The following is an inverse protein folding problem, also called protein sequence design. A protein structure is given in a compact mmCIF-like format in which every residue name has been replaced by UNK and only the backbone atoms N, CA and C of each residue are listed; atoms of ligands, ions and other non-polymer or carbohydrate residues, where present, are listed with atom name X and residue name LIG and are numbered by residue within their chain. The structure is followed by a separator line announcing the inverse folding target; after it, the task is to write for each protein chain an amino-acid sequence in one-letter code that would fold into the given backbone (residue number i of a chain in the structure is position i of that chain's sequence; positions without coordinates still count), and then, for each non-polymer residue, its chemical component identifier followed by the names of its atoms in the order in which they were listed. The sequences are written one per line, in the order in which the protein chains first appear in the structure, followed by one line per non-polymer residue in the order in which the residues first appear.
data_IF_314797582383
#
_entry.id   IF_314797582383
#
_cell.length_a   1.000
_cell.length_b   1.000
_cell.length_c   1.000
_cell.angle_alpha   90.00
_cell.angle_beta   90.00
_cell.angle_gamma   90.00
#
_symmetry.space_group_name_H-M   'P 1'
#
loop_
_entity.id
_entity.type
_entity.pdbx_description
1 polymer ?
#
# COMPACT_ATOMS: atom_id res chain seq x y z
N UNK A 1 58.77 25.46 -69.80
CA UNK A 1 58.78 23.55 -70.24
C UNK A 1 59.99 22.64 -70.02
N UNK A 2 59.08 21.89 -69.19
CA UNK A 2 60.27 20.52 -68.93
C UNK A 2 60.82 20.92 -67.05
N UNK A 3 60.33 20.16 -66.35
CA UNK A 3 61.27 19.90 -65.38
C UNK A 3 61.40 18.41 -65.02
N UNK A 4 62.66 18.13 -64.75
CA UNK A 4 62.47 16.39 -64.55
C UNK A 4 62.30 15.87 -63.41
N UNK A 5 62.13 14.46 -63.92
CA UNK A 5 62.00 13.05 -63.21
C UNK A 5 62.56 12.64 -61.92
N UNK A 6 62.55 12.04 -61.07
CA UNK A 6 63.11 11.07 -60.38
C UNK A 6 63.09 11.64 -58.50
N UNK A 7 62.64 11.07 -57.27
CA UNK A 7 63.37 9.20 -57.09
C UNK A 7 61.76 8.96 -56.40
N UNK A 8 61.31 7.57 -56.20
CA UNK A 8 60.71 7.01 -55.28
C UNK A 8 61.26 6.31 -54.33
N UNK A 9 60.44 5.78 -52.90
CA UNK A 9 60.34 5.35 -52.33
C UNK A 9 59.71 5.76 -50.83
N UNK A 10 58.13 4.93 -50.89
CA UNK A 10 57.56 3.73 -50.33
C UNK A 10 57.00 4.24 -48.77
N UNK A 11 56.05 4.21 -48.50
CA UNK A 11 55.39 3.14 -47.19
C UNK A 11 53.92 3.15 -46.81
N UNK A 12 53.70 2.22 -47.39
CA UNK A 12 52.26 1.64 -47.57
C UNK A 12 51.96 2.14 -45.66
N UNK A 13 50.66 3.22 -45.36
CA UNK A 13 49.91 2.49 -44.09
C UNK A 13 48.81 1.91 -44.53
N UNK A 14 48.61 0.98 -43.56
CA UNK A 14 47.43 -0.03 -43.63
C UNK A 14 46.12 0.41 -42.52
N UNK A 15 45.34 -0.29 -43.18
CA UNK A 15 43.76 0.10 -42.21
C UNK A 15 44.12 -0.61 -41.04
N UNK A 16 43.20 -0.17 -40.31
CA UNK A 16 43.14 -1.26 -38.89
C UNK A 16 42.36 0.02 -37.33
N UNK A 17 41.10 -0.22 -37.78
CA UNK A 17 40.24 -0.72 -36.77
C UNK A 17 40.65 0.82 -35.44
N UNK A 18 39.48 1.03 -35.00
CA UNK A 18 38.71 0.03 -34.03
C UNK A 18 37.26 0.95 -33.71
N UNK A 19 36.09 0.52 -33.38
CA UNK A 19 34.38 0.95 -33.31
C UNK A 19 34.50 1.43 -31.51
N UNK A 20 34.71 2.24 -31.27
CA UNK A 20 34.37 2.71 -30.07
C UNK A 20 33.27 3.60 -29.47
N UNK A 21 32.11 2.62 -29.08
CA UNK A 21 30.64 3.18 -28.93
C UNK A 21 31.12 2.59 -27.51
N UNK A 22 31.03 4.31 -26.39
CA UNK A 22 31.08 4.83 -25.52
C UNK A 22 30.51 3.85 -24.30
N UNK A 23 31.78 3.18 -23.30
CA UNK A 23 30.73 1.93 -22.57
C UNK A 23 30.15 2.96 -21.87
N UNK A 24 28.54 2.24 -21.48
CA UNK A 24 27.16 2.66 -20.75
C UNK A 24 28.05 2.60 -19.03
N UNK A 25 27.92 3.34 -18.11
CA UNK A 25 28.11 3.92 -16.98
C UNK A 25 27.78 2.62 -16.09
N UNK A 26 28.84 2.04 -15.72
CA UNK A 26 28.18 0.47 -14.75
C UNK A 26 28.17 1.49 -13.49
N UNK A 27 26.62 0.96 -12.95
CA UNK A 27 26.04 1.98 -11.46
C UNK A 27 27.21 0.44 -11.25
N UNK A 28 28.01 0.91 -9.75
CA UNK A 28 28.22 0.39 -8.63
C UNK A 28 27.52 0.08 -7.65
N UNK A 29 26.77 -0.89 -7.30
CA UNK A 29 25.90 -1.50 -6.02
C UNK A 29 26.55 -1.10 -4.84
N UNK A 30 26.71 -0.17 -4.24
CA UNK A 30 26.99 -0.09 -2.94
C UNK A 30 26.20 -1.40 -2.16
N UNK A 31 26.92 -2.29 -1.83
CA UNK A 31 26.35 -3.47 -0.54
C UNK A 31 26.20 -2.70 1.00
N UNK A 32 25.06 -2.40 1.27
CA UNK A 32 24.90 -2.40 2.45
C UNK A 32 25.66 -2.52 3.58
N UNK A 33 26.61 -1.67 4.26
CA UNK A 33 27.50 -2.59 5.13
C UNK A 33 27.08 -3.31 5.76
N UNK A 34 28.68 -4.36 6.12
CA UNK A 34 28.20 -5.80 6.91
C UNK A 34 27.96 -5.52 8.47
N UNK A 35 28.29 -4.13 8.65
CA UNK A 35 27.95 -3.69 10.23
C UNK A 35 26.22 -3.57 10.39
N UNK A 36 25.96 -3.16 9.41
CA UNK A 36 24.26 -2.53 9.64
C UNK A 36 23.19 -4.03 9.00
N UNK A 37 24.44 -5.05 8.34
CA UNK A 37 23.58 -6.06 7.94
C UNK A 37 23.35 -7.09 9.21
N UNK A 38 24.39 -6.79 10.53
CA UNK A 38 24.80 -7.75 11.33
C UNK A 38 23.97 -7.20 12.70
N UNK A 39 23.46 -6.02 12.45
CA UNK A 39 22.79 -5.29 13.76
C UNK A 39 21.33 -6.29 14.01
N UNK A 40 21.39 -7.29 14.48
CA UNK A 40 20.61 -7.15 15.52
C UNK A 40 19.84 -6.70 15.88
N UNK A 41 18.10 -6.14 16.01
CA UNK A 41 17.99 -5.47 16.28
C UNK A 41 17.56 -5.93 17.91
N UNK A 42 17.94 -5.27 18.72
CA UNK A 42 17.29 -6.00 20.29
C UNK A 42 16.11 -6.47 20.07
N UNK A 43 16.00 -7.75 20.34
CA UNK A 43 14.54 -8.50 20.83
C UNK A 43 14.23 -8.88 21.71
N UNK A 44 14.89 -7.19 22.58
CA UNK A 44 14.39 -7.15 23.77
C UNK A 44 13.04 -6.49 23.94
N UNK A 45 11.97 -7.19 24.14
CA UNK A 45 10.73 -6.86 24.57
C UNK A 45 10.76 -5.49 23.39
N UNK A 46 9.71 -5.55 22.32
CA UNK A 46 8.40 -5.13 22.10
C UNK A 46 7.41 -5.88 23.22
N UNK A 47 7.24 -5.04 24.34
CA UNK A 47 6.51 -5.56 25.66
C UNK A 47 5.02 -5.26 24.34
N UNK A 48 4.44 -6.53 23.72
CA UNK A 48 3.50 -6.78 22.99
C UNK A 48 1.95 -6.37 23.84
N UNK A 49 2.20 -5.69 24.21
CA UNK A 49 0.72 -4.83 25.20
C UNK A 49 -0.48 -5.05 23.91
N UNK A 50 -0.86 -6.42 23.78
CA UNK A 50 -2.14 -6.32 23.49
C UNK A 50 -2.17 -7.43 22.56
N UNK A 51 -3.27 -7.96 21.70
CA UNK A 51 -3.47 -8.83 21.15
C UNK A 51 -2.12 -9.12 19.71
N UNK A 52 -1.67 -10.23 19.40
CA UNK A 52 -0.88 -10.30 18.38
C UNK A 52 -1.37 -10.11 16.73
N UNK A 53 -0.89 -9.51 15.69
CA UNK A 53 -0.83 -8.84 14.80
C UNK A 53 -1.98 -9.79 14.04
N UNK A 54 -1.86 -11.13 13.92
CA UNK A 54 -2.83 -12.01 12.97
C UNK A 54 -3.49 -12.33 13.64
N UNK A 55 -4.15 -12.40 14.59
CA UNK A 55 -5.37 -12.08 15.49
C UNK A 55 -6.42 -10.85 15.68
N UNK A 56 -6.02 -10.13 15.12
CA UNK A 56 -6.25 -8.91 15.28
C UNK A 56 -7.00 -8.63 13.97
N UNK A 57 -8.38 -7.76 13.82
CA UNK A 57 -9.75 -7.52 13.03
C UNK A 57 -9.30 -6.48 12.70
N UNK A 58 -9.49 -5.97 10.98
CA UNK A 58 -10.00 -4.63 10.84
C UNK A 58 -11.23 -4.53 9.97
N UNK A 59 -11.97 -3.65 10.41
CA UNK A 59 -13.55 -3.60 10.05
C UNK A 59 -12.63 -2.38 8.89
N UNK A 60 -12.99 -2.27 7.40
CA UNK A 60 -13.19 -1.09 6.96
C UNK A 60 -14.14 -0.81 6.04
N UNK A 61 -14.48 0.40 5.61
CA UNK A 61 -15.27 0.59 4.96
C UNK A 61 -15.21 0.81 3.58
N UNK A 62 -15.77 0.51 2.75
CA UNK A 62 -15.35 0.58 1.06
C UNK A 62 -17.04 1.01 0.38
N UNK A 63 -16.63 2.07 -0.41
CA UNK A 63 -17.76 3.09 -1.01
C UNK A 63 -17.40 2.94 -2.43
N UNK A 64 -18.49 2.44 -3.36
CA UNK A 64 -18.43 2.61 -4.33
C UNK A 64 -18.96 3.84 -4.97
N UNK A 65 -18.44 5.10 -5.31
CA UNK A 65 -18.68 6.56 -5.78
C UNK A 65 -19.52 6.77 -7.32
N UNK A 66 -19.41 5.51 -7.74
CA UNK A 66 -20.16 5.52 -8.72
C UNK A 66 -22.08 5.35 -8.78
N UNK A 67 -22.36 4.45 -7.39
CA UNK A 67 -23.30 3.57 -7.36
C UNK A 67 -24.06 4.00 -5.99
N UNK A 68 -22.93 4.61 -5.46
CA UNK A 68 -23.64 5.21 -3.94
C UNK A 68 -23.35 3.85 -3.40
N UNK A 69 -22.99 2.63 -3.53
CA UNK A 69 -23.18 1.09 -2.21
C UNK A 69 -21.75 1.82 -1.77
N UNK A 70 -22.46 1.80 -0.41
CA UNK A 70 -20.80 1.39 1.08
C UNK A 70 -21.43 0.13 1.49
N UNK A 71 -20.13 -0.71 1.52
CA UNK A 71 -19.99 -1.93 2.87
C UNK A 71 -18.95 -1.98 3.70
N UNK A 72 -18.86 -2.73 4.42
CA UNK A 72 -17.97 -3.20 5.32
C UNK A 72 -17.13 -4.43 4.89
N UNK A 73 -16.15 -4.35 4.88
CA UNK A 73 -15.51 -4.97 4.73
C UNK A 73 -14.39 -5.92 6.06
N UNK A 74 -14.51 -7.13 6.82
CA UNK A 74 -13.77 -7.34 8.04
C UNK A 74 -12.69 -7.99 7.32
N UNK A 75 -11.29 -8.26 7.99
CA UNK A 75 -10.24 -8.58 7.50
C UNK A 75 -8.87 -8.56 8.76
N UNK A 76 -8.67 -9.52 8.38
CA UNK A 76 -7.37 -10.01 9.35
C UNK A 76 -5.96 -9.57 8.14
N UNK A 77 -4.96 -9.41 9.21
CA UNK A 77 -4.02 -8.77 8.44
C UNK A 77 -3.32 -10.41 7.90
N UNK A 78 -2.81 -9.69 6.48
CA UNK A 78 -2.54 -11.05 5.44
C UNK A 78 -3.65 -11.33 4.60
N UNK A 79 -4.87 -11.14 5.16
CA UNK A 79 -5.95 -11.58 4.00
C UNK A 79 -6.21 -9.85 3.02
N UNK A 80 -7.05 -10.64 1.90
CA UNK A 80 -7.78 -9.79 1.33
C UNK A 80 -8.86 -10.15 0.51
N UNK A 81 -9.90 -8.80 0.66
CA UNK A 81 -11.02 -9.38 -0.13
C UNK A 81 -11.44 -8.85 -1.65
N UNK A 82 -11.88 -9.22 -2.34
CA UNK A 82 -12.55 -8.53 -3.60
C UNK A 82 -13.67 -8.34 -3.58
N UNK A 83 -13.95 -7.19 -3.95
CA UNK A 83 -15.30 -6.61 -4.25
C UNK A 83 -15.22 -6.29 -5.93
N UNK A 84 -16.26 -6.86 -6.63
CA UNK A 84 -16.56 -5.95 -8.10
C UNK A 84 -15.06 -5.98 -8.89
N UNK A 85 -14.69 -4.93 -9.07
CA UNK A 85 -13.70 -4.67 -9.72
C UNK A 85 -12.34 -3.89 -8.53
N UNK A 86 -12.68 -4.21 -6.82
CA UNK A 86 -11.79 -3.11 -6.12
C UNK A 86 -11.04 -4.57 -5.51
N UNK A 87 -9.71 -4.92 -4.98
CA UNK A 87 -9.10 -5.51 -3.95
C UNK A 87 -8.40 -4.71 -3.20
N UNK A 88 -9.42 -4.99 -2.09
CA UNK A 88 -8.34 -4.74 -0.78
C UNK A 88 -7.42 -5.50 0.16
N UNK A 89 -6.37 -5.41 0.27
CA UNK A 89 -5.39 -6.23 1.05
C UNK A 89 -5.47 -5.44 2.75
N UNK A 90 -5.42 -5.93 3.58
CA UNK A 90 -5.06 -5.59 4.78
C UNK A 90 -3.74 -6.55 5.41
N UNK A 91 -2.63 -5.39 5.46
CA UNK A 91 -1.19 -6.00 6.13
C UNK A 91 -1.11 -5.73 7.86
N UNK A 92 -1.75 -4.83 8.42
CA UNK A 92 -1.84 -4.82 9.56
C UNK A 92 -2.66 -3.36 10.07
N UNK A 93 -3.15 -3.70 11.20
CA UNK A 93 -3.77 -3.20 12.15
C UNK A 93 -3.57 -2.66 13.24
N UNK A 94 -3.31 -1.76 13.83
CA UNK A 94 -3.14 -1.14 15.13
C UNK A 94 -4.50 0.01 15.81
N UNK A 95 -4.70 -0.09 17.04
CA UNK A 95 -5.28 0.67 17.97
C UNK A 95 -4.27 1.38 18.88
N UNK A 96 -4.03 2.47 19.20
CA UNK A 96 -3.15 3.06 20.30
C UNK A 96 -3.77 2.50 21.93
N UNK A 97 -3.06 2.18 23.07
CA UNK A 97 -3.17 2.01 24.25
C UNK A 97 -4.32 2.97 24.70
N UNK A 98 -5.14 2.13 25.79
CA UNK A 98 -5.66 3.16 25.96
C UNK A 98 -5.73 4.50 27.07
N UNK A 99 -4.78 3.61 27.78
CA UNK A 99 -4.15 4.71 28.69
C UNK A 99 -3.21 6.48 27.58
N UNK A 100 -3.42 5.67 26.52
CA UNK A 100 -2.35 7.30 26.34
C UNK A 100 -3.33 8.29 25.59
N UNK A 101 -2.45 9.47 25.70
CA UNK A 101 -3.59 10.57 25.64
C UNK A 101 -4.48 10.97 24.36
N UNK A 102 -3.16 10.05 23.45
CA UNK A 102 -3.96 10.73 22.10
C UNK A 102 -4.40 9.49 21.03
N UNK A 103 -5.89 8.93 21.48
CA UNK A 103 -6.24 7.66 21.15
C UNK A 103 -6.24 7.83 19.79
N UNK A 104 -5.89 6.56 18.46
CA UNK A 104 -5.71 6.62 17.24
C UNK A 104 -6.00 5.25 16.88
N UNK A 105 -6.49 4.90 15.77
CA UNK A 105 -6.70 3.49 15.02
C UNK A 105 -6.45 3.46 14.08
N UNK A 106 -5.68 2.42 13.09
CA UNK A 106 -5.15 2.72 12.01
C UNK A 106 -4.99 1.47 11.23
N UNK A 107 -4.78 1.50 10.23
CA UNK A 107 -4.60 0.06 9.16
C UNK A 107 -3.46 0.39 8.14
N UNK A 108 -2.63 -0.75 7.78
CA UNK A 108 -2.06 -0.21 6.23
C UNK A 108 -2.55 -1.27 5.75
N UNK A 109 -3.28 -0.70 4.38
CA UNK A 109 -4.03 -1.14 3.24
C UNK A 109 -3.89 -1.14 2.01
N UNK A 110 -3.59 -1.81 1.20
CA UNK A 110 -3.43 -2.14 -0.29
C UNK A 110 -4.78 -1.93 -1.12
N UNK A 111 -4.95 -1.01 -1.88
CA UNK A 111 -6.11 -0.93 -2.58
C UNK A 111 -5.76 -1.24 -4.40
N UNK A 112 -6.33 -2.10 -4.74
CA UNK A 112 -6.07 -2.86 -6.09
C UNK A 112 -7.40 -2.35 -6.57
N UNK A 113 -7.20 -1.66 -7.99
CA UNK A 113 -8.40 -1.87 -8.63
C UNK A 113 -8.33 -2.35 -10.45
N UNK A 114 -8.98 -2.56 -10.73
CA UNK A 114 -9.03 -3.57 -12.52
C UNK A 114 -9.27 -2.12 -13.15
N UNK A 115 -8.61 -1.79 -13.58
CA UNK A 115 -8.93 -0.74 -14.42
C UNK A 115 -8.24 -0.36 -15.90
N UNK A 116 -8.65 0.22 -17.04
CA UNK A 116 -7.75 0.39 -18.24
C UNK A 116 -6.95 1.59 -18.02
N UNK A 117 -5.55 1.26 -18.03
CA UNK A 117 -4.37 1.99 -18.05
C UNK A 117 -4.39 3.39 -18.59
N UNK A 118 -4.02 4.80 -17.74
CA UNK A 118 -3.87 6.05 -18.08
C UNK A 118 -3.44 6.21 -19.94
N UNK A 119 -2.48 5.18 -20.19
CA UNK A 119 -1.82 5.07 -21.54
C UNK A 119 -2.86 4.11 -22.47
N UNK A 120 -3.74 3.26 -22.25
CA UNK A 120 -3.86 2.16 -23.37
C UNK A 120 -4.06 1.24 -22.57
N UNK A 121 -4.24 0.56 -23.68
CA UNK A 121 -4.37 -1.17 -23.24
C UNK A 121 -5.39 -2.05 -22.11
N UNK A 122 -5.12 -2.95 -22.45
CA UNK A 122 -6.07 -4.00 -21.62
C UNK A 122 -6.45 -3.58 -20.21
N UNK A 123 -7.52 -3.67 -19.48
CA UNK A 123 -7.59 -3.83 -18.22
C UNK A 123 -6.94 -4.39 -17.48
N UNK A 124 -6.31 -4.08 -16.48
CA UNK A 124 -5.46 -4.99 -15.41
C UNK A 124 -5.87 -4.47 -14.00
N UNK A 125 -5.26 -5.21 -13.37
CA UNK A 125 -4.89 -5.13 -12.02
C UNK A 125 -4.13 -3.84 -11.71
N UNK A 126 -4.34 -2.82 -11.21
CA UNK A 126 -3.23 -1.36 -10.32
C UNK A 126 -3.65 -1.21 -9.32
N UNK A 127 -2.46 -1.13 -8.92
CA UNK A 127 -2.42 -0.63 -7.02
C UNK A 127 -2.44 0.80 -7.11
N UNK A 128 -4.16 1.26 -6.64
CA UNK A 128 -3.58 2.16 -6.61
C UNK A 128 -3.73 3.22 -5.31
N UNK A 129 -3.31 2.51 -4.09
CA UNK A 129 -3.12 2.94 -2.76
C UNK A 129 -2.18 1.89 -1.92
N UNK A 130 -1.02 2.67 -1.52
CA UNK A 130 -0.49 1.38 -0.29
C UNK A 130 -0.24 2.05 0.78
N UNK A 131 -0.63 1.96 1.71
CA UNK A 131 -0.24 3.03 3.48
C UNK A 131 -1.09 2.65 4.24
N UNK A 132 -0.97 3.56 5.50
CA UNK A 132 -1.69 3.74 6.72
C UNK A 132 -2.71 4.45 6.41
N UNK A 133 -3.90 3.99 6.98
CA UNK A 133 -5.36 4.67 6.72
C UNK A 133 -5.74 4.82 8.56
N UNK A 134 -6.22 6.31 8.73
CA UNK A 134 -6.23 6.73 10.26
C UNK A 134 -8.17 6.69 10.31
N UNK A 135 -8.27 6.06 11.29
CA UNK A 135 -9.59 6.63 11.85
C UNK A 135 -10.07 8.08 12.00
N UNK A 136 -9.29 8.60 13.42
CA UNK A 136 -9.60 9.36 13.58
C UNK A 136 -8.83 10.88 12.96
N UNK A 137 -7.92 10.34 11.93
CA UNK A 137 -7.28 11.40 11.11
C UNK A 137 -7.00 11.36 9.86
N UNK A 138 -8.42 11.35 8.66
CA UNK A 138 -8.17 11.02 7.18
C UNK A 138 -7.85 12.03 6.32
N UNK A 139 -7.22 13.02 7.11
CA UNK A 139 -6.43 14.35 6.63
C UNK A 139 -5.07 13.62 5.98
N UNK A 140 -4.72 12.97 7.36
CA UNK A 140 -2.97 12.03 7.00
C UNK A 140 -2.90 11.82 5.46
N UNK A 141 -3.44 10.50 5.57
CA UNK A 141 -3.36 9.70 4.59
C UNK A 141 -4.81 9.24 4.12
N UNK A 142 -5.82 8.80 2.38
CA UNK A 142 -6.34 8.60 2.36
C UNK A 142 -6.11 8.25 0.70
N UNK A 143 -7.52 7.13 0.28
CA UNK A 143 -7.43 6.65 -0.83
C UNK A 143 -7.89 7.65 -1.86
N UNK A 144 -7.12 8.07 -2.80
CA UNK A 144 -7.51 8.81 -3.90
C UNK A 144 -8.06 8.17 -5.14
N UNK A 145 -9.09 7.55 -5.60
CA UNK A 145 -9.58 7.39 -6.40
C UNK A 145 -10.74 7.51 -6.90
N UNK A 146 -11.37 7.79 -8.20
CA UNK A 146 -12.59 8.50 -8.80
C UNK A 146 -13.78 7.24 -8.74
N UNK A 147 -13.48 6.08 -8.51
CA UNK A 147 -14.55 5.36 -8.11
C UNK A 147 -14.77 4.07 -6.90
N UNK A 148 -13.69 4.71 -6.16
CA UNK A 148 -13.75 3.37 -5.15
C UNK A 148 -13.51 4.57 -3.49
N UNK A 149 -13.56 4.48 -2.64
CA UNK A 149 -13.31 5.48 -1.36
C UNK A 149 -12.71 3.78 -0.37
N UNK A 150 -11.65 3.90 0.17
CA UNK A 150 -11.05 2.54 1.65
C UNK A 150 -11.19 3.91 2.32
N UNK A 151 -11.87 3.17 4.02
CA UNK A 151 -11.30 3.92 5.49
C UNK A 151 -11.34 3.00 6.79
N UNK A 152 -10.71 3.34 7.60
CA UNK A 152 -10.57 2.61 8.54
C UNK A 152 -12.19 3.30 9.62
N UNK A 153 -12.56 1.69 10.07
CA UNK A 153 -13.87 2.14 11.11
C UNK A 153 -13.60 1.62 12.05
N UNK A 154 -12.64 0.26 11.97
CA UNK A 154 -12.50 0.08 13.50
C UNK A 154 -11.17 -1.32 13.52
N UNK A 155 -10.44 -1.43 14.49
CA UNK A 155 -9.22 -2.22 14.89
C UNK A 155 -9.40 -3.30 15.97
N UNK A 156 -10.02 -4.68 15.69
CA UNK A 156 -11.12 -4.97 16.97
C UNK A 156 -8.96 -5.69 17.34
N UNK A 157 -8.75 -5.35 18.37
CA UNK A 157 -7.51 -5.86 19.67
C UNK A 157 -7.24 -5.14 20.96
N UNK A 158 -7.58 -6.08 21.49
CA UNK A 158 -7.15 -5.78 23.66
C UNK A 158 -5.60 -5.45 23.86
N UNK A 159 -6.01 -4.77 25.09
CA UNK A 159 -4.56 -4.46 25.50
C UNK A 159 -4.24 -5.45 26.89
N UNK A 160 -2.82 -5.74 27.28
CA UNK A 160 -3.26 -6.38 28.98
C UNK A 160 -3.59 -5.82 29.88
N UNK A 161 -4.45 -5.82 30.31
CA UNK A 161 -5.12 -4.96 32.02
C UNK A 161 -6.60 -4.25 31.13
N UNK A 162 -6.73 -3.94 29.86
CA UNK A 162 -7.82 -3.56 29.69
C UNK A 162 -8.77 -4.31 30.22
N UNK A 163 -10.31 -3.88 30.53
CA UNK A 163 -11.64 -4.14 30.85
C UNK A 163 -11.91 -4.51 29.47
N UNK A 164 -12.63 -5.96 29.31
CA UNK A 164 -13.32 -6.04 27.99
C UNK A 164 -14.37 -5.31 28.20
N UNK A 165 -14.57 -4.46 26.78
CA UNK A 165 -15.64 -3.77 26.43
C UNK A 165 -16.82 -4.94 26.86
N UNK A 166 -17.66 -3.80 27.35
CA UNK A 166 -19.11 -4.02 27.43
C UNK A 166 -19.99 -4.68 26.30
N UNK A 167 -20.64 -5.71 26.06
CA UNK A 167 -21.19 -6.39 25.06
C UNK A 167 -21.95 -4.95 24.73
N UNK A 168 -21.87 -4.72 23.02
CA UNK A 168 -22.52 -3.88 22.70
C UNK A 168 -24.24 -4.07 22.78
N UNK A 169 -24.89 -3.24 23.66
CA UNK A 169 -25.96 -3.05 23.63
C UNK A 169 -26.90 -3.09 22.47
N UNK A 170 -27.44 -3.90 22.31
CA UNK A 170 -28.97 -3.63 20.99
C UNK A 170 -28.75 -2.27 21.05
N UNK A 171 -28.71 -1.45 19.86
CA UNK A 171 -29.47 -0.42 19.82
C UNK A 171 -31.08 -0.57 19.39
N UNK A 172 -31.99 0.07 19.96
CA UNK A 172 -33.26 -0.42 19.72
C UNK A 172 -33.83 0.02 18.30
N UNK A 173 -33.94 -1.49 17.83
CA UNK A 173 -34.97 -0.95 16.63
C UNK A 173 -35.75 -0.39 16.76
N UNK A 174 -36.14 0.69 16.03
CA UNK A 174 -37.28 1.45 15.44
C UNK A 174 -38.31 0.36 15.07
N UNK A 175 -39.08 0.03 15.60
CA UNK A 175 -40.15 -1.58 15.60
C UNK A 175 -41.29 -0.24 15.08
N UNK A 176 -41.38 -0.02 13.77
CA UNK A 176 -42.57 0.23 13.22
C UNK A 176 -44.12 0.40 13.79
N UNK A 177 -44.40 2.03 13.90
CA UNK A 177 -45.76 2.10 14.09
C UNK A 177 -46.35 1.98 12.72
N UNK A 178 -47.34 0.63 12.31
CA UNK A 178 -48.51 0.99 11.22
C UNK A 178 -49.25 1.11 11.29
N UNK A 179 -49.97 2.35 10.91
CA UNK A 179 -51.17 1.58 9.82
C UNK A 179 -52.30 1.73 10.95
N UNK A 180 -52.85 3.00 10.71
CA UNK A 180 -54.46 2.99 10.64
C UNK A 180 -55.43 4.25 9.64
N UNK A 181 -55.74 2.95 8.85
CA UNK A 181 -56.84 2.75 8.15
C UNK A 181 -57.89 3.00 9.17
N UNK A 182 -59.07 3.41 9.34
CA UNK A 182 -60.71 3.58 9.43
C UNK A 182 -61.53 4.29 9.15
N UNK A 183 -62.39 4.39 8.68
CA UNK A 183 -63.21 4.88 8.61
C UNK A 183 -63.74 7.10 8.53
#
# INVERSE_FOLDING_TARGET
MRFTAALAASAALLLGACKDEAPAPRVQETEVPEDLATMTAPAEMAEQDGTPMEERVATLGLLNKRNNISQDIELKPGESRRVGDVIVRLSACERTAPYETAPDEGAFVQVLVNQRPPDGGDAGWQRVFSGWLFKNKPSINVVEHPVYDVWVKSCAMTFDGEAAPPPSAPEPSETAASDSTEA
#
